data_IF_345595802646
#
_entry.id   IF_345595802646
#
_cell.length_a   1.000
_cell.length_b   1.000
_cell.length_c   1.000
_cell.angle_alpha   90.00
_cell.angle_beta   90.00
_cell.angle_gamma   90.00
#
_symmetry.space_group_name_H-M   'P 1'
#
loop_
_entity.id
_entity.type
_entity.pdbx_description
1 polymer ?
#
# COMPACT_ATOMS: atom_id res chain seq x y z
N UNK A 1 -37.15 5.99 -11.54
CA UNK A 1 -37.09 4.94 -11.28
C UNK A 1 -36.65 4.21 -9.86
N UNK A 2 -37.26 3.28 -9.32
CA UNK A 2 -37.57 2.57 -7.99
C UNK A 2 -35.68 2.83 -7.69
N UNK A 3 -35.56 3.33 -6.58
CA UNK A 3 -34.18 3.07 -5.64
C UNK A 3 -34.22 1.90 -4.64
N UNK A 4 -33.56 0.79 -5.48
CA UNK A 4 -33.34 -0.32 -5.03
C UNK A 4 -31.67 -0.67 -4.63
N UNK A 5 -31.69 -2.07 -4.01
CA UNK A 5 -29.92 -2.53 -4.42
C UNK A 5 -30.33 -3.91 -5.12
N UNK A 6 -29.40 -3.45 -6.05
CA UNK A 6 -29.55 -4.76 -7.23
C UNK A 6 -28.68 -5.99 -6.61
N UNK A 7 -28.03 -6.35 -5.45
CA UNK A 7 -27.58 -7.43 -5.12
C UNK A 7 -27.28 -7.45 -3.82
N UNK A 8 -27.40 -8.67 -3.32
CA UNK A 8 -28.30 -8.98 -1.90
C UNK A 8 -26.62 -8.80 -0.79
N UNK A 9 -25.15 -8.82 -1.81
CA UNK A 9 -24.13 -8.20 -1.26
C UNK A 9 -24.05 -6.52 -0.73
N UNK A 10 -25.15 -6.16 -1.10
CA UNK A 10 -24.59 -4.45 -1.21
C UNK A 10 -24.55 -4.01 0.05
N UNK A 11 -25.20 -4.33 1.27
CA UNK A 11 -25.40 -4.14 2.34
C UNK A 11 -24.06 -4.41 2.93
N UNK A 12 -23.18 -5.69 2.58
CA UNK A 12 -21.93 -5.62 3.12
C UNK A 12 -20.61 -5.38 2.85
N UNK A 13 -21.16 -5.04 1.22
CA UNK A 13 -19.76 -4.45 0.09
C UNK A 13 -20.05 -2.48 0.72
N UNK A 14 -20.99 -2.42 0.80
CA UNK A 14 -21.07 -0.87 1.67
C UNK A 14 -19.98 -0.42 2.97
N UNK A 15 -20.29 -1.89 4.27
CA UNK A 15 -20.05 -2.28 5.17
C UNK A 15 -18.55 -1.64 5.27
N UNK A 16 -18.25 -2.59 3.93
CA UNK A 16 -16.89 -3.01 3.73
C UNK A 16 -15.76 -1.59 3.17
N UNK A 17 -16.59 -0.93 2.88
CA UNK A 17 -16.48 0.30 2.16
C UNK A 17 -16.40 0.22 0.56
N UNK A 18 -16.84 -0.37 0.09
CA UNK A 18 -16.82 -0.66 -1.94
C UNK A 18 -17.50 0.98 -2.16
N UNK A 19 -18.41 1.74 -1.62
CA UNK A 19 -19.18 2.66 -1.95
C UNK A 19 -18.04 3.84 -2.71
N UNK A 20 -16.83 4.03 -1.72
CA UNK A 20 -15.54 4.60 -1.92
C UNK A 20 -14.64 4.18 -2.78
N UNK A 21 -14.30 2.48 -2.81
CA UNK A 21 -13.78 2.12 -3.32
C UNK A 21 -13.70 1.57 -4.90
N UNK A 22 -15.37 1.10 -5.13
CA UNK A 22 -15.36 0.71 -6.58
C UNK A 22 -17.00 1.77 -7.05
N UNK A 23 -16.60 3.23 -6.63
CA UNK A 23 -18.14 3.56 -6.67
C UNK A 23 -18.86 3.79 -7.85
N UNK A 24 -18.22 3.37 -9.10
CA UNK A 24 -18.85 3.18 -10.25
C UNK A 24 -19.92 2.08 -10.40
N UNK A 25 -19.65 0.89 -9.99
CA UNK A 25 -20.28 -0.23 -9.81
C UNK A 25 -21.30 0.07 -8.88
N UNK A 26 -20.94 0.64 -7.45
CA UNK A 26 -21.95 0.80 -6.50
C UNK A 26 -22.61 1.69 -6.17
N UNK A 27 -22.35 3.19 -6.99
CA UNK A 27 -23.54 3.88 -7.04
C UNK A 27 -24.53 3.72 -7.86
N UNK A 28 -24.37 2.45 -8.91
CA UNK A 28 -25.07 2.05 -9.73
C UNK A 28 -26.01 1.51 -9.32
N UNK A 29 -25.46 -0.19 -9.16
CA UNK A 29 -26.30 -0.73 -8.34
C UNK A 29 -26.35 -1.26 -6.63
N UNK A 30 -25.71 0.30 -6.18
CA UNK A 30 -25.97 -0.59 -4.82
C UNK A 30 -26.31 0.62 -3.70
N UNK A 31 -27.77 1.04 -5.07
CA UNK A 31 -28.07 2.67 -4.72
C UNK A 31 -28.37 3.24 -3.05
N UNK A 32 -29.61 1.86 -2.78
CA UNK A 32 -29.73 1.95 -1.19
C UNK A 32 -28.27 2.14 -0.21
N UNK A 33 -27.62 0.85 -0.01
CA UNK A 33 -26.80 0.45 0.34
C UNK A 33 -26.08 1.79 0.77
N UNK A 34 -25.44 2.59 -0.65
CA UNK A 34 -24.22 3.67 -0.64
C UNK A 34 -25.07 5.04 -0.24
N UNK A 35 -26.45 4.95 0.06
CA UNK A 35 -27.11 6.30 0.33
C UNK A 35 -27.38 7.51 -1.05
N UNK A 36 -27.34 6.89 -1.86
CA UNK A 36 -27.30 7.28 -3.29
C UNK A 36 -28.43 7.12 -4.62
N UNK A 37 -30.02 7.05 -3.80
CA UNK A 37 -31.09 7.52 -4.14
C UNK A 37 -31.92 8.57 -4.88
N UNK A 38 -31.14 9.47 -4.21
CA UNK A 38 -31.77 11.23 -4.51
C UNK A 38 -30.57 11.55 -5.97
N UNK A 39 -29.56 10.81 -6.37
CA UNK A 39 -28.33 11.66 -7.31
C UNK A 39 -28.60 11.25 -8.67
N UNK A 40 -28.60 12.33 -9.17
CA UNK A 40 -28.19 11.87 -10.77
C UNK A 40 -27.47 11.38 -11.59
N UNK A 41 -27.45 11.01 -12.38
CA UNK A 41 -26.32 10.30 -13.14
C UNK A 41 -25.14 11.15 -13.36
N UNK A 42 -25.21 13.00 -13.52
CA UNK A 42 -24.03 13.80 -13.63
C UNK A 42 -23.81 14.23 -12.06
N UNK A 43 -24.19 13.73 -10.88
CA UNK A 43 -23.74 13.76 -9.58
C UNK A 43 -22.71 13.03 -9.54
N UNK A 44 -23.04 11.37 -9.99
CA UNK A 44 -22.58 10.21 -9.46
C UNK A 44 -21.49 10.24 -10.56
N UNK A 45 -21.37 11.10 -12.07
CA UNK A 45 -19.96 10.76 -12.81
C UNK A 45 -19.07 11.97 -12.06
N UNK A 46 -19.77 12.76 -11.74
CA UNK A 46 -18.59 13.68 -10.58
C UNK A 46 -18.37 13.07 -9.30
N UNK A 47 -18.73 12.61 -9.11
CA UNK A 47 -18.13 11.15 -7.57
C UNK A 47 -17.12 10.77 -8.15
N UNK A 48 -17.31 9.47 -8.93
CA UNK A 48 -16.34 8.77 -9.66
C UNK A 48 -15.42 9.79 -10.35
N UNK A 49 -15.52 10.77 -10.99
CA UNK A 49 -14.27 11.53 -10.98
C UNK A 49 -13.02 12.04 -10.30
N UNK A 50 -14.06 12.43 -9.12
CA UNK A 50 -13.70 13.18 -8.63
C UNK A 50 -12.69 11.97 -7.10
N UNK A 51 -13.00 10.92 -7.09
CA UNK A 51 -12.58 10.10 -6.60
C UNK A 51 -11.07 9.44 -7.13
N UNK A 52 -11.61 9.52 -8.63
CA UNK A 52 -10.27 8.79 -9.72
C UNK A 52 -9.29 10.03 -9.14
N UNK A 53 -9.46 11.44 -9.43
CA UNK A 53 -8.08 11.99 -9.42
C UNK A 53 -7.97 12.69 -7.69
N UNK A 54 -8.43 12.24 -6.42
CA UNK A 54 -8.20 12.66 -5.17
C UNK A 54 -7.32 10.90 -4.86
N UNK A 55 -7.40 10.12 -5.45
CA UNK A 55 -6.42 8.65 -5.51
C UNK A 55 -5.18 8.69 -5.99
N UNK A 56 -5.17 10.05 -7.13
CA UNK A 56 -4.10 10.31 -7.84
C UNK A 56 -3.17 11.70 -7.36
N UNK A 57 -4.24 12.70 -6.61
CA UNK A 57 -3.64 13.53 -6.24
C UNK A 57 -3.16 13.66 -4.63
N UNK A 58 -3.24 12.41 -3.66
CA UNK A 58 -2.80 12.09 -2.85
C UNK A 58 -1.22 11.39 -2.80
N UNK A 59 -1.13 10.86 -4.25
CA UNK A 59 0.76 10.32 -4.61
C UNK A 59 1.24 11.48 -4.65
N UNK A 60 1.46 11.49 -3.61
CA UNK A 60 3.07 12.27 -3.28
C UNK A 60 4.12 11.94 -2.61
N UNK A 61 5.36 12.18 -2.93
CA UNK A 61 6.39 11.81 -1.56
C UNK A 61 6.11 12.90 -0.73
N UNK A 62 6.65 12.74 0.59
CA UNK A 62 6.30 13.74 1.18
C UNK A 62 8.06 14.04 2.18
N UNK A 63 8.59 13.74 1.86
CA UNK A 63 10.00 13.55 2.22
C UNK A 63 10.91 13.60 0.87
N UNK A 64 11.97 14.61 0.80
CA UNK A 64 12.96 14.71 0.20
C UNK A 64 13.90 13.80 -0.38
N UNK A 65 14.00 12.44 0.69
CA UNK A 65 14.96 11.55 0.63
C UNK A 65 14.39 10.25 0.36
N UNK A 66 12.52 10.44 0.47
CA UNK A 66 12.16 9.06 -0.35
C UNK A 66 12.52 8.22 -1.40
N UNK A 67 13.03 8.97 -2.17
CA UNK A 67 13.77 8.02 -3.46
C UNK A 67 14.86 7.38 -2.95
N UNK A 68 15.88 8.36 -1.53
CA UNK A 68 17.27 7.32 -2.04
C UNK A 68 16.68 6.38 -0.55
N UNK A 69 15.53 6.33 0.47
CA UNK A 69 15.31 5.21 1.11
C UNK A 69 15.15 4.16 0.60
N UNK A 70 13.81 4.29 -0.92
CA UNK A 70 13.25 3.40 -1.18
C UNK A 70 14.81 2.58 -2.18
N UNK A 71 15.38 3.34 -2.55
CA UNK A 71 15.92 2.37 -3.62
C UNK A 71 17.22 1.55 -2.18
N UNK A 72 17.36 1.94 -1.06
CA UNK A 72 18.36 1.02 -0.02
C UNK A 72 17.22 0.13 0.90
N UNK A 73 16.10 -0.08 0.09
CA UNK A 73 14.98 -1.22 0.64
C UNK A 73 14.14 -0.47 1.47
N UNK A 74 13.79 0.30 1.64
CA UNK A 74 13.17 1.35 3.31
C UNK A 74 11.56 0.41 2.71
N UNK A 75 11.17 0.80 1.21
CA UNK A 75 9.56 0.20 0.78
C UNK A 75 9.20 -1.26 1.61
N UNK A 76 10.54 -1.83 2.25
CA UNK A 76 10.45 -3.19 2.72
C UNK A 76 10.83 -2.95 4.23
N UNK A 77 12.10 -2.33 4.61
CA UNK A 77 12.44 -2.68 5.87
C UNK A 77 11.08 -1.58 6.82
N UNK A 78 10.94 -0.32 6.29
CA UNK A 78 9.40 0.30 7.24
C UNK A 78 8.43 0.34 6.31
N UNK A 79 8.18 -0.35 6.15
CA UNK A 79 6.82 -0.34 4.77
C UNK A 79 5.93 0.45 5.34
N UNK A 80 5.18 0.15 7.18
CA UNK A 80 4.37 1.39 7.28
C UNK A 80 4.41 2.60 7.11
N UNK A 81 5.72 3.20 6.85
CA UNK A 81 6.07 5.05 7.05
C UNK A 81 6.46 5.00 5.41
N UNK A 82 7.02 4.11 5.34
CA UNK A 82 7.25 4.63 3.49
C UNK A 82 5.90 4.18 2.65
N UNK A 83 5.27 3.38 2.68
CA UNK A 83 3.69 3.59 2.07
C UNK A 83 2.65 4.35 2.53
N UNK A 84 3.25 5.23 3.47
CA UNK A 84 2.30 6.33 4.07
C UNK A 84 2.95 7.51 3.83
N UNK A 85 3.77 7.66 3.84
CA UNK A 85 4.70 8.80 3.07
C UNK A 85 6.04 9.06 1.89
N UNK A 86 6.09 8.21 1.16
CA UNK A 86 6.51 7.77 0.35
C UNK A 86 5.98 6.75 -1.06
N UNK A 87 5.08 7.46 -0.73
CA UNK A 87 3.73 6.99 -2.33
C UNK A 87 4.16 6.48 -3.33
N UNK A 88 4.73 7.67 -4.02
CA UNK A 88 5.62 7.29 -5.18
C UNK A 88 6.72 6.80 -5.34
N UNK A 89 7.73 7.02 -4.43
CA UNK A 89 8.86 6.29 -4.35
C UNK A 89 9.15 4.56 -4.13
N UNK A 90 7.78 4.17 -3.46
CA UNK A 90 7.71 2.70 -3.27
C UNK A 90 6.41 2.40 -4.52
N UNK A 91 6.38 3.08 -5.44
CA UNK A 91 5.24 2.52 -6.52
C UNK A 91 3.70 2.27 -6.25
N UNK A 92 3.64 2.82 -5.01
CA UNK A 92 2.17 2.55 -4.46
C UNK A 92 0.80 3.28 -4.31
N UNK A 93 1.32 4.63 -5.48
CA UNK A 93 0.09 5.16 -5.78
C UNK A 93 -1.39 4.87 -6.13
N UNK A 94 -1.34 3.68 -6.66
CA UNK A 94 -2.76 2.73 -7.06
C UNK A 94 -2.78 2.01 -6.35
N UNK A 95 -2.59 2.13 -4.96
CA UNK A 95 -2.63 0.94 -3.99
C UNK A 95 -4.04 2.20 -3.00
N UNK A 96 -5.19 1.04 -2.76
CA UNK A 96 -5.68 1.50 -1.71
C UNK A 96 -4.94 1.17 0.27
N UNK A 97 -5.86 1.99 0.88
CA UNK A 97 -5.39 2.12 2.20
C UNK A 97 -5.58 0.24 2.64
N UNK A 98 -6.71 -0.19 2.50
CA UNK A 98 -6.99 -1.89 2.46
C UNK A 98 -5.90 -2.84 1.70
N UNK A 99 -5.26 -2.56 0.85
CA UNK A 99 -3.75 -2.92 0.11
C UNK A 99 -2.88 -2.97 1.13
N UNK A 100 -2.75 -1.60 1.07
CA UNK A 100 -1.67 -1.13 1.78
C UNK A 100 -1.24 -2.10 3.46
N UNK A 101 -2.49 -1.95 4.27
CA UNK A 101 -2.47 -2.64 5.67
C UNK A 101 -2.35 -4.12 5.31
N UNK A 102 -2.83 -4.91 4.62
CA UNK A 102 -2.53 -6.42 3.77
C UNK A 102 -1.28 -6.66 3.83
N UNK A 103 -0.90 -5.44 2.62
CA UNK A 103 0.95 -5.40 2.55
C UNK A 103 1.41 -5.46 3.87
N UNK A 104 1.66 -4.37 4.54
CA UNK A 104 2.21 -4.13 5.93
C UNK A 104 1.85 -5.48 6.90
N UNK A 105 1.02 -5.84 7.15
CA UNK A 105 0.49 -6.93 7.63
C UNK A 105 1.72 -8.02 7.66
N UNK A 106 1.39 -8.38 6.28
CA UNK A 106 2.35 -9.56 5.65
C UNK A 106 3.70 -9.19 5.71
N UNK A 107 4.21 -8.04 5.61
CA UNK A 107 5.81 -7.76 5.78
C UNK A 107 6.30 -7.25 7.38
N UNK A 108 5.05 -7.49 7.97
CA UNK A 108 5.50 -7.30 9.76
C UNK A 108 5.46 -8.99 10.42
N UNK A 109 5.00 -9.74 9.69
CA UNK A 109 4.68 -10.94 9.79
C UNK A 109 5.96 -11.99 9.45
N UNK A 110 6.49 -11.59 8.27
CA UNK A 110 7.75 -11.88 7.90
C UNK A 110 8.94 -11.10 8.67
N UNK A 111 9.34 -10.50 9.43
CA UNK A 111 10.09 -9.64 10.17
C UNK A 111 10.04 -10.32 11.10
N UNK A 112 9.04 -10.90 11.79
CA UNK A 112 9.49 -11.83 13.52
C UNK A 112 9.82 -13.16 13.04
N UNK A 113 10.59 -13.40 12.25
CA UNK A 113 11.05 -14.66 12.46
C UNK A 113 12.71 -13.83 12.53
N UNK A 114 12.92 -14.53 14.30
CA UNK A 114 14.14 -14.01 14.27
C UNK A 114 15.16 -15.22 14.87
N UNK A 115 15.25 -15.40 13.28
CA UNK A 115 16.20 -16.67 12.80
C UNK A 115 17.78 -16.04 12.62
N UNK A 116 18.36 -16.42 13.78
CA UNK A 116 19.44 -15.97 13.59
C UNK A 116 20.42 -15.94 11.98
N UNK A 117 20.11 -15.31 11.40
CA UNK A 117 20.31 -15.44 9.61
C UNK A 117 22.54 -15.30 10.31
N UNK A 118 22.97 -16.73 9.42
CA UNK A 118 24.22 -17.02 9.16
C UNK A 118 24.22 -15.97 7.87
N UNK A 119 25.18 -14.98 8.10
CA UNK A 119 25.69 -14.54 6.99
C UNK A 119 27.46 -14.91 6.83
N UNK A 120 27.67 -15.33 5.51
CA UNK A 120 29.13 -15.68 5.53
C UNK A 120 29.55 -14.36 4.57
N UNK A 121 30.65 -13.49 5.04
CA UNK A 121 31.61 -12.68 3.90
C UNK A 121 32.01 -13.30 2.76
N UNK A 122 32.12 -12.50 1.94
CA UNK A 122 33.25 -12.61 0.71
C UNK A 122 34.38 -13.30 0.91
N UNK A 123 35.00 -13.26 1.98
CA UNK A 123 36.12 -13.98 3.02
C UNK A 123 35.63 -15.20 3.26
N UNK A 124 34.57 -15.64 3.47
CA UNK A 124 34.53 -16.86 4.09
C UNK A 124 34.38 -17.24 5.75
N UNK A 125 34.16 -15.77 5.84
CA UNK A 125 33.94 -15.79 7.42
C UNK A 125 32.16 -15.49 8.09
N UNK A 126 31.85 -17.05 8.56
CA UNK A 126 30.37 -16.93 9.41
C UNK A 126 29.89 -16.23 9.99
N UNK A 127 29.36 -15.05 10.20
CA UNK A 127 28.78 -14.15 11.35
C UNK A 127 27.58 -14.08 11.62
N UNK A 128 27.02 -14.60 12.68
CA UNK A 128 25.53 -14.61 13.61
C UNK A 128 24.94 -13.17 13.56
N UNK A 129 23.73 -13.03 12.61
CA UNK A 129 23.08 -11.92 12.81
C UNK A 129 21.84 -12.50 13.28
N UNK A 130 21.81 -10.91 14.14
CA UNK A 130 20.48 -11.43 15.34
C UNK A 130 18.83 -10.66 14.75
N UNK A 131 19.09 -10.37 13.22
CA UNK A 131 17.93 -9.35 12.44
C UNK A 131 18.76 -9.37 11.25
N UNK A 132 17.80 -9.50 10.63
CA UNK A 132 17.47 -9.71 8.81
C UNK A 132 17.65 -7.95 8.72
N UNK A 133 17.33 -6.40 9.58
CA UNK A 133 17.95 -5.91 9.24
C UNK A 133 19.52 -5.22 9.34
N UNK A 134 20.32 -5.65 10.05
CA UNK A 134 21.40 -5.73 10.56
C UNK A 134 22.12 -6.44 8.89
N UNK A 135 21.64 -7.36 9.03
CA UNK A 135 22.35 -7.99 7.48
C UNK A 135 22.29 -7.22 6.33
N UNK A 136 21.01 -6.68 5.65
CA UNK A 136 21.00 -6.10 4.79
C UNK A 136 22.01 -5.06 4.87
N UNK A 137 21.98 -4.49 5.83
CA UNK A 137 23.01 -3.11 6.36
C UNK A 137 24.31 -3.44 5.94
N UNK A 138 24.80 -4.66 6.33
CA UNK A 138 26.62 -5.00 5.87
C UNK A 138 26.16 -5.53 4.77
N UNK A 139 25.49 -6.03 3.94
CA UNK A 139 25.30 -6.37 2.92
C UNK A 139 25.62 -5.62 1.94
N UNK A 140 24.78 -4.20 1.99
CA UNK A 140 24.57 -2.82 1.24
C UNK A 140 26.08 -2.31 1.34
N UNK A 141 26.84 -2.27 2.72
CA UNK A 141 27.72 -1.72 2.84
C UNK A 141 29.12 -2.79 1.90
N UNK A 142 28.70 -4.10 2.10
CA UNK A 142 29.82 -4.72 1.39
C UNK A 142 29.78 -4.30 -0.05
N UNK A 143 28.64 -4.11 -0.52
CA UNK A 143 28.64 -4.33 -1.74
C UNK A 143 29.20 -2.79 -2.59
N UNK A 144 29.16 -1.59 -1.61
CA UNK A 144 29.38 -0.15 -1.94
C UNK A 144 31.00 -0.51 -1.81
N UNK A 145 31.42 -1.56 -1.25
CA UNK A 145 32.92 -1.24 -0.93
C UNK A 145 33.71 -2.22 -2.35
N UNK A 146 33.20 -3.04 -2.48
CA UNK A 146 33.17 -4.20 -3.76
C UNK A 146 33.13 -3.32 -5.35
N UNK A 147 32.24 -2.28 -5.31
CA UNK A 147 32.03 -1.86 -6.43
C UNK A 147 32.94 -0.52 -6.97
N UNK A 148 33.57 -0.60 -5.91
CA UNK A 148 34.45 1.16 -6.50
C UNK A 148 35.34 0.66 -6.92
#
# INVERSE_FOLDING_TARGET
>A
GDCEDLHEMCTSWAKDGECDRTPKYMLKHCRVACGACDMTESEIKTIVAQRATSLIAECADQHENCNSWAQVGECDNTPEYMYKHCRVSCDACNMTESELEKIIAEKAASSSSGDDVEFETPYGVKQKINSQKTRRMIENMTDYMENR
#
